data_IF_077029661280
#
_entry.id   IF_077029661280
#
_cell.length_a   1.000
_cell.length_b   1.000
_cell.length_c   1.000
_cell.angle_alpha   90.00
_cell.angle_beta   90.00
_cell.angle_gamma   90.00
#
_symmetry.space_group_name_H-M   'P 1'
#
loop_
_entity.id
_entity.type
_entity.pdbx_description
1 polymer ?
#
# COMPACT_ATOMS: atom_id res chain seq x y z
N UNK A 1 -21.38 -16.19 -35.62
CA UNK A 1 -21.15 -16.23 -34.13
C UNK A 1 -20.03 -16.14 -33.48
N UNK A 2 -19.88 -15.03 -33.09
CA UNK A 2 -18.57 -14.49 -32.50
C UNK A 2 -18.73 -15.19 -31.40
N UNK A 3 -17.38 -16.21 -31.03
CA UNK A 3 -16.92 -16.78 -29.54
C UNK A 3 -16.35 -16.09 -28.96
N UNK A 4 -17.32 -15.59 -27.99
CA UNK A 4 -16.89 -14.47 -26.54
C UNK A 4 -16.70 -15.39 -25.34
N UNK A 5 -14.84 -15.37 -25.28
CA UNK A 5 -14.26 -16.03 -24.79
C UNK A 5 -13.71 -15.17 -23.54
N UNK A 6 -14.87 -15.63 -22.31
CA UNK A 6 -14.48 -14.93 -21.35
C UNK A 6 -12.78 -15.24 -20.69
N UNK A 7 -12.57 -13.75 -20.26
CA UNK A 7 -11.20 -14.12 -19.54
C UNK A 7 -11.38 -14.72 -18.14
N UNK A 8 -9.94 -15.77 -17.84
CA UNK A 8 -10.09 -16.20 -16.76
C UNK A 8 -9.80 -15.50 -15.24
N UNK A 9 -11.01 -14.92 -14.89
CA UNK A 9 -10.88 -14.33 -13.66
C UNK A 9 -11.88 -14.79 -12.91
N UNK A 10 -11.33 -14.57 -11.77
CA UNK A 10 -12.57 -14.71 -10.28
C UNK A 10 -13.54 -13.69 -10.48
N UNK A 11 -13.94 -12.81 -11.18
CA UNK A 11 -15.45 -11.91 -11.32
C UNK A 11 -15.93 -12.41 -12.14
N UNK A 12 -15.74 -13.51 -13.31
CA UNK A 12 -16.25 -14.38 -14.17
C UNK A 12 -16.99 -14.85 -13.69
N UNK A 13 -17.04 -15.50 -12.63
CA UNK A 13 -17.27 -16.82 -11.64
C UNK A 13 -19.00 -16.47 -10.84
N UNK A 14 -19.37 -15.30 -10.36
CA UNK A 14 -20.44 -14.67 -9.66
C UNK A 14 -20.95 -14.12 -10.78
N UNK A 15 -20.38 -13.53 -12.24
CA UNK A 15 -21.33 -13.49 -13.51
C UNK A 15 -22.20 -14.56 -14.13
N UNK A 16 -21.28 -15.86 -14.19
CA UNK A 16 -21.81 -16.91 -14.91
C UNK A 16 -22.79 -17.39 -13.52
N UNK A 17 -22.68 -17.30 -12.61
CA UNK A 17 -23.44 -17.78 -11.38
C UNK A 17 -25.48 -16.92 -11.58
N UNK A 18 -25.01 -15.77 -11.77
CA UNK A 18 -25.88 -15.00 -11.94
C UNK A 18 -26.91 -14.61 -12.77
N UNK A 19 -26.15 -15.04 -14.16
CA UNK A 19 -26.65 -14.93 -15.88
C UNK A 19 -27.08 -16.34 -16.32
N UNK A 20 -26.30 -17.40 -15.96
CA UNK A 20 -26.86 -18.34 -16.89
C UNK A 20 -27.17 -19.39 -15.26
N UNK A 21 -28.38 -20.47 -15.88
CA UNK A 21 -28.94 -21.11 -15.05
C UNK A 21 -28.37 -22.49 -15.48
N UNK A 22 -26.60 -22.57 -15.34
CA UNK A 22 -25.80 -23.57 -15.76
C UNK A 22 -25.58 -24.01 -14.51
N UNK A 23 -25.81 -25.54 -14.59
CA UNK A 23 -25.24 -26.40 -13.65
C UNK A 23 -23.82 -26.83 -12.80
N UNK A 24 -23.62 -25.64 -12.20
CA UNK A 24 -22.82 -25.26 -11.95
C UNK A 24 -22.33 -26.43 -10.58
N UNK A 25 -21.07 -26.87 -9.93
CA UNK A 25 -21.99 -28.14 -8.94
C UNK A 25 -21.27 -27.04 -7.65
N UNK A 26 -22.23 -27.32 -6.60
CA UNK A 26 -22.17 -26.49 -5.35
C UNK A 26 -20.68 -26.11 -4.66
N UNK A 27 -19.58 -27.37 -5.15
CA UNK A 27 -18.71 -27.12 -4.67
C UNK A 27 -18.05 -25.91 -5.10
N UNK A 28 -17.95 -25.84 -6.72
CA UNK A 28 -17.27 -24.92 -7.32
C UNK A 28 -18.02 -23.86 -7.49
N UNK A 29 -19.38 -23.26 -7.46
CA UNK A 29 -20.07 -22.10 -6.60
C UNK A 29 -19.33 -21.39 -5.41
N UNK A 30 -19.47 -22.23 -4.19
CA UNK A 30 -19.11 -22.08 -2.89
C UNK A 30 -17.56 -21.56 -3.28
N UNK A 31 -16.28 -22.71 -4.11
CA UNK A 31 -15.07 -22.47 -4.02
C UNK A 31 -14.88 -20.83 -4.70
N UNK A 32 -15.30 -20.56 -5.54
CA UNK A 32 -15.28 -18.74 -6.51
C UNK A 32 -16.01 -17.75 -5.49
N UNK A 33 -16.77 -18.07 -4.79
CA UNK A 33 -17.15 -16.99 -4.01
C UNK A 33 -16.46 -16.74 -2.68
N UNK A 34 -16.11 -17.84 -2.11
CA UNK A 34 -14.51 -17.55 -0.92
C UNK A 34 -13.15 -16.92 -1.76
N UNK A 35 -12.60 -17.33 -3.35
CA UNK A 35 -12.11 -16.58 -4.21
C UNK A 35 -12.37 -14.86 -4.18
N UNK A 36 -13.77 -14.74 -4.81
CA UNK A 36 -14.02 -13.17 -4.59
C UNK A 36 -13.68 -12.49 -3.23
N UNK A 37 -14.76 -13.47 -2.20
CA UNK A 37 -14.61 -12.51 -0.93
C UNK A 37 -12.85 -12.64 -0.39
N UNK A 38 -12.11 -13.43 -0.40
CA UNK A 38 -10.91 -13.54 -0.46
C UNK A 38 -9.58 -12.44 -1.30
N UNK A 39 -10.26 -12.00 -2.41
CA UNK A 39 -10.07 -10.95 -3.30
C UNK A 39 -10.41 -9.44 -2.62
N UNK A 40 -11.46 -9.19 -2.48
CA UNK A 40 -12.27 -8.43 -1.71
C UNK A 40 -11.35 -7.96 -0.26
N UNK A 41 -11.49 -8.92 0.58
CA UNK A 41 -10.47 -8.81 1.78
C UNK A 41 -9.36 -8.63 1.85
N UNK A 42 -8.71 -9.35 0.70
CA UNK A 42 -7.19 -8.19 0.04
C UNK A 42 -6.64 -6.87 -0.09
N UNK A 43 -7.85 -6.88 -1.29
CA UNK A 43 -8.02 -5.05 -1.12
C UNK A 43 -8.36 -4.18 -0.87
N UNK A 44 -9.31 -4.73 0.05
CA UNK A 44 -9.78 -3.91 1.13
C UNK A 44 -8.49 -3.25 2.93
N UNK A 45 -8.45 -4.73 3.59
CA UNK A 45 -7.26 -4.53 3.73
C UNK A 45 -5.86 -3.96 3.89
N UNK A 46 -5.68 -3.98 2.31
CA UNK A 46 -4.68 -3.01 2.22
C UNK A 46 -4.84 -1.41 2.08
N UNK A 47 -5.85 -0.90 1.72
CA UNK A 47 -6.50 0.41 1.79
C UNK A 47 -6.59 0.37 3.04
N UNK A 48 -7.09 -0.11 4.09
CA UNK A 48 -7.26 0.18 5.22
C UNK A 48 -6.37 0.22 6.13
N UNK A 49 -5.28 -0.60 5.93
CA UNK A 49 -3.63 -0.11 6.25
C UNK A 49 -2.97 1.14 5.86
N UNK A 50 -2.86 1.64 4.27
CA UNK A 50 -2.54 2.59 3.54
C UNK A 50 -3.36 4.35 4.77
N UNK A 51 -4.91 4.07 5.40
CA UNK A 51 -5.56 4.90 5.77
C UNK A 51 -5.47 4.88 6.99
N UNK A 52 -4.84 3.94 7.94
CA UNK A 52 -4.69 3.81 9.42
C UNK A 52 -3.78 4.81 9.51
N UNK A 53 -4.17 5.39 10.99
CA UNK A 53 -2.92 6.18 11.47
C UNK A 53 -2.09 6.24 11.84
N UNK A 54 -1.09 4.62 11.55
CA UNK A 54 -0.07 3.95 11.99
C UNK A 54 0.71 4.26 10.57
N UNK A 55 -0.06 4.03 9.61
CA UNK A 55 0.91 4.66 8.49
C UNK A 55 0.66 5.71 7.67
N UNK A 56 -0.29 6.71 7.92
CA UNK A 56 -0.26 8.07 7.91
C UNK A 56 0.20 9.18 8.54
N UNK A 57 0.48 8.30 9.55
CA UNK A 57 1.52 8.91 11.18
C UNK A 57 0.43 9.81 11.89
N UNK A 58 0.61 10.35 12.56
CA UNK A 58 0.50 12.06 13.20
C UNK A 58 0.77 12.56 12.14
N UNK A 59 0.07 13.93 12.38
CA UNK A 59 0.33 14.86 11.65
C UNK A 59 2.10 15.32 11.32
N UNK A 60 2.61 15.21 9.89
CA UNK A 60 3.85 15.55 9.97
C UNK A 60 4.79 16.25 10.74
N UNK A 61 4.13 17.92 10.45
CA UNK A 61 4.17 18.87 11.01
C UNK A 61 4.16 18.58 12.75
N UNK A 62 3.75 17.76 13.61
CA UNK A 62 4.01 17.64 14.47
C UNK A 62 5.33 16.94 15.07
N UNK A 63 5.46 16.04 13.98
CA UNK A 63 6.89 15.20 14.10
C UNK A 63 8.26 16.35 14.09
N UNK A 64 8.35 16.97 12.87
CA UNK A 64 9.05 17.89 12.82
C UNK A 64 9.21 19.16 13.73
N UNK A 65 7.98 19.74 14.46
CA UNK A 65 8.07 20.85 15.71
C UNK A 65 8.89 19.82 17.22
N UNK A 66 8.56 18.70 17.07
CA UNK A 66 9.25 18.10 18.09
C UNK A 66 10.79 17.51 18.05
N UNK A 67 11.34 17.30 16.64
CA UNK A 67 12.36 17.52 16.36
C UNK A 67 13.34 18.64 16.30
N UNK A 68 12.60 20.17 15.98
CA UNK A 68 13.07 21.55 16.15
C UNK A 68 13.00 21.47 17.43
N UNK A 69 12.07 21.17 18.46
CA UNK A 69 12.08 21.69 19.91
C UNK A 69 13.70 21.04 20.48
N UNK A 70 13.63 19.65 20.07
CA UNK A 70 14.68 19.34 20.69
C UNK A 70 15.94 19.24 20.12
N UNK A 71 16.14 19.80 18.91
CA UNK A 71 17.21 20.83 18.53
C UNK A 71 17.80 21.56 18.69
N UNK A 72 16.96 22.61 19.54
CA UNK A 72 16.96 24.00 20.20
C UNK A 72 17.06 23.97 21.65
N UNK A 73 16.97 23.25 22.04
CA UNK A 73 16.87 22.53 23.53
C UNK A 73 17.68 21.32 24.27
N UNK A 74 17.77 20.55 23.56
CA UNK A 74 18.39 19.65 24.29
C UNK A 74 19.31 18.76 23.64
N UNK A 75 19.56 19.34 22.24
CA UNK A 75 20.89 18.87 21.07
C UNK A 75 22.15 20.09 21.00
N UNK A 76 21.79 20.95 21.55
CA UNK A 76 23.04 21.95 21.53
C UNK A 76 23.26 22.11 23.15
N UNK A 77 22.23 21.48 24.66
CA UNK A 77 23.14 21.63 25.76
C UNK A 77 24.21 21.67 26.06
N UNK A 78 24.90 22.74 26.89
CA UNK A 78 26.37 22.59 27.46
C UNK A 78 26.32 21.14 28.57
N UNK A 79 25.11 21.04 29.05
CA UNK A 79 25.28 19.78 29.83
C UNK A 79 25.60 18.26 29.05
N UNK A 80 25.62 18.34 27.71
CA UNK A 80 25.31 17.03 26.69
C UNK A 80 26.34 17.21 26.11
N UNK A 81 27.17 18.03 26.03
CA UNK A 81 28.40 17.89 25.38
C UNK A 81 29.65 16.76 25.79
N UNK A 82 30.44 16.39 24.67
CA UNK A 82 31.25 15.47 24.88
C UNK A 82 32.66 16.09 25.67
N UNK A 83 33.60 15.33 26.15
CA UNK A 83 34.86 15.62 26.27
C UNK A 83 35.68 16.34 25.22
N UNK A 84 35.29 15.94 24.27
CA UNK A 84 35.86 16.74 22.81
C UNK A 84 35.19 18.15 22.66
N UNK A 85 33.60 18.55 23.40
CA UNK A 85 33.46 19.65 23.26
C UNK A 85 32.34 19.34 21.68
N UNK A 86 32.40 18.58 21.61
CA UNK A 86 31.31 17.86 20.38
C UNK A 86 29.40 18.10 20.93
N UNK A 87 28.70 18.64 20.19
CA UNK A 87 27.63 18.54 20.50
C UNK A 87 26.90 17.69 20.32
N UNK A 88 25.81 17.24 21.06
CA UNK A 88 25.15 16.25 20.97
C UNK A 88 24.43 15.82 19.70
N UNK A 89 24.01 17.03 18.98
CA UNK A 89 23.31 16.85 17.32
C UNK A 89 24.72 16.56 16.51
N UNK A 90 25.75 17.35 16.96
CA UNK A 90 26.86 16.13 15.53
C UNK A 90 27.08 15.10 15.85
N UNK A 91 26.93 13.75 17.24
CA UNK A 91 27.13 13.12 17.47
C UNK A 91 25.92 12.13 16.98
N UNK A 92 25.06 12.19 17.60
CA UNK A 92 23.80 11.85 16.81
C UNK A 92 24.03 12.00 15.27
N UNK A 93 24.11 13.67 14.35
CA UNK A 93 24.27 13.14 12.98
C UNK A 93 25.40 12.41 12.61
N UNK A 94 26.50 12.12 12.84
CA UNK A 94 27.68 10.92 12.48
C UNK A 94 27.29 9.79 13.24
N UNK A 95 26.37 9.27 13.80
CA UNK A 95 25.77 7.99 14.24
C UNK A 95 26.77 7.12 15.37
N UNK A 96 26.68 8.30 16.21
CA UNK A 96 27.71 7.79 17.25
C UNK A 96 26.91 6.71 17.73
N UNK A 97 27.61 5.48 17.88
CA UNK A 97 26.61 4.47 18.92
C UNK A 97 26.88 4.72 20.37
N UNK A 98 27.84 5.56 20.88
CA UNK A 98 28.16 5.25 22.19
C UNK A 98 26.83 6.57 22.80
N UNK A 99 25.71 6.76 22.09
CA UNK A 99 24.85 7.76 22.47
C UNK A 99 23.48 7.13 23.36
N UNK A 100 23.40 6.83 24.85
CA UNK A 100 22.65 6.23 25.54
C UNK A 100 21.27 7.29 25.14
N UNK A 101 22.08 8.67 25.85
CA UNK A 101 20.66 9.83 25.57
C UNK A 101 19.93 10.06 24.24
N UNK A 102 20.25 9.79 23.32
CA UNK A 102 19.06 10.29 22.37
C UNK A 102 19.41 8.80 21.07
N UNK A 103 19.23 7.62 21.61
CA UNK A 103 19.31 6.70 20.54
C UNK A 103 17.94 6.48 19.47
N UNK A 104 16.74 6.93 20.04
CA UNK A 104 15.67 7.34 19.15
C UNK A 104 15.90 8.33 17.91
N UNK A 105 16.97 9.48 18.26
CA UNK A 105 17.26 10.20 17.56
C UNK A 105 17.75 9.57 16.42
N UNK A 106 19.03 8.97 16.98
CA UNK A 106 20.17 7.97 15.84
C UNK A 106 18.86 6.82 15.41
N UNK A 107 18.67 6.54 15.72
CA UNK A 107 17.79 5.20 14.90
C UNK A 107 17.03 5.93 13.98
N UNK A 108 16.01 6.83 14.11
CA UNK A 108 15.44 7.62 13.32
C UNK A 108 16.10 8.37 12.24
N UNK A 109 17.44 9.06 12.27
CA UNK A 109 18.43 9.01 11.77
C UNK A 109 18.53 8.03 10.81
N UNK A 110 19.14 7.16 11.20
CA UNK A 110 19.29 6.16 10.74
C UNK A 110 18.76 5.08 9.33
N UNK A 111 17.36 5.22 10.06
CA UNK A 111 16.13 4.70 8.67
C UNK A 111 15.72 6.06 7.87
N UNK A 112 15.53 7.08 8.07
CA UNK A 112 15.52 8.32 7.30
C UNK A 112 16.97 8.07 5.89
N UNK A 113 17.98 7.65 6.49
CA UNK A 113 19.03 7.79 5.53
C UNK A 113 19.22 6.62 4.57
N UNK A 114 18.48 5.13 5.24
CA UNK A 114 18.36 4.11 4.53
C UNK A 114 17.01 4.70 3.55
N UNK A 115 16.46 5.20 4.11
CA UNK A 115 15.29 5.06 3.07
C UNK A 115 15.17 6.21 1.95
N UNK A 116 16.59 7.22 2.28
CA UNK A 116 16.78 7.81 0.86
C UNK A 116 18.02 7.49 -0.08
N UNK A 117 18.56 6.40 0.83
CA UNK A 117 19.97 6.38 0.10
C UNK A 117 21.14 6.91 0.62
N UNK A 118 20.77 7.71 2.03
CA UNK A 118 21.97 9.09 2.01
C UNK A 118 23.32 8.50 2.73
N UNK A 119 24.32 8.57 2.55
CA UNK A 119 25.38 8.75 3.33
C UNK A 119 25.59 9.35 4.76
N UNK A 120 26.02 8.83 5.42
CA UNK A 120 26.33 9.24 6.51
C UNK A 120 26.45 10.73 7.13
N UNK A 121 27.30 11.60 5.85
CA UNK A 121 27.62 12.58 6.03
C UNK A 121 27.21 13.18 4.86
N UNK A 122 26.41 13.38 4.06
CA UNK A 122 26.18 14.20 3.07
C UNK A 122 24.29 14.17 3.13
N UNK A 123 23.97 15.48 2.66
CA UNK A 123 22.53 15.76 3.06
C UNK A 123 22.43 16.54 1.77
N UNK A 124 23.37 15.88 0.76
CA UNK A 124 22.24 16.65 -0.57
C UNK A 124 21.28 15.15 -1.38
N UNK A 125 20.31 15.25 -1.15
CA UNK A 125 19.79 14.24 -2.06
C UNK A 125 20.26 13.93 -3.67
N UNK A 126 20.64 12.37 -3.43
CA UNK A 126 21.33 12.01 -4.46
C UNK A 126 20.08 11.78 -5.27
N UNK A 127 20.53 11.62 -6.96
CA UNK A 127 19.22 11.16 -8.03
C UNK A 127 18.20 9.98 -7.70
N UNK A 128 19.14 9.20 -7.24
CA UNK A 128 18.34 7.74 -6.15
C UNK A 128 17.85 7.76 -4.85
N UNK A 129 16.71 7.66 -5.14
CA UNK A 129 16.24 7.26 -3.61
C UNK A 129 15.26 6.13 -3.55
N UNK A 130 16.22 4.80 -3.03
CA UNK A 130 15.58 3.39 -3.34
C UNK A 130 14.57 3.33 -2.68
N UNK A 131 13.94 3.92 -1.43
CA UNK A 131 12.74 3.45 -0.66
C UNK A 131 11.76 4.33 -0.50
N UNK A 132 12.20 5.92 -1.85
CA UNK A 132 11.02 6.39 -1.93
C UNK A 132 10.18 5.83 -4.10
N UNK A 133 11.46 4.88 -4.57
CA UNK A 133 11.06 4.60 -5.92
C UNK A 133 10.29 3.42 -5.22
N UNK A 134 10.74 2.71 -4.71
CA UNK A 134 9.60 0.97 -4.02
C UNK A 134 8.69 1.10 -3.59
N UNK A 135 8.23 2.71 -2.94
CA UNK A 135 7.62 2.75 -2.44
C UNK A 135 6.12 3.52 -3.84
N UNK A 136 6.58 4.23 -4.20
CA UNK A 136 5.58 4.35 -5.63
C UNK A 136 5.46 3.27 -6.28
N UNK A 137 6.82 2.41 -6.75
CA UNK A 137 6.43 0.90 -7.46
C UNK A 137 5.65 0.16 -7.05
N UNK A 138 5.57 -0.16 -5.51
CA UNK A 138 4.31 -0.68 -4.96
C UNK A 138 2.51 -0.15 -5.25
N UNK A 139 2.68 1.03 -4.95
CA UNK A 139 1.34 1.85 -5.22
C UNK A 139 1.12 1.92 -6.79
N UNK A 140 1.81 1.60 -7.35
CA UNK A 140 1.28 1.93 -8.76
C UNK A 140 1.21 0.77 -9.48
N UNK A 141 1.62 -0.46 -9.00
CA UNK A 141 1.28 -1.47 -9.46
C UNK A 141 0.39 -2.02 -8.71
N UNK A 142 0.10 -1.79 -7.63
CA UNK A 142 -1.31 -1.87 -7.02
C UNK A 142 -2.73 -1.07 -7.60
N UNK A 143 -2.31 -0.14 -7.92
CA UNK A 143 -2.85 0.72 -8.75
C UNK A 143 -3.65 -0.03 -10.43
N UNK A 144 -2.64 -0.50 -10.67
CA UNK A 144 -2.76 -1.13 -11.73
C UNK A 144 -3.63 -2.35 -12.18
N UNK A 145 -3.29 -3.29 -10.88
CA UNK A 145 -3.85 -4.60 -10.57
C UNK A 145 -5.37 -3.99 -10.42
N UNK A 146 -5.84 -3.13 -9.48
CA UNK A 146 -7.15 -2.24 -9.14
C UNK A 146 -7.71 -2.10 -10.66
N UNK A 147 -7.00 -1.65 -11.42
CA UNK A 147 -7.46 -0.82 -12.40
C UNK A 147 -7.82 -2.25 -13.75
N UNK A 148 -6.79 -3.32 -13.55
CA UNK A 148 -6.95 -4.15 -14.45
C UNK A 148 -8.64 -5.26 -13.94
N UNK A 149 -8.89 -5.38 -12.51
CA UNK A 149 -9.93 -6.06 -12.05
C UNK A 149 -11.01 -4.96 -12.81
N UNK A 150 -10.86 -3.74 -12.46
CA UNK A 150 -12.09 -3.16 -12.74
C UNK A 150 -12.27 -2.60 -14.17
N UNK A 151 -11.75 -2.46 -14.98
CA UNK A 151 -12.20 -2.92 -16.78
C UNK A 151 -12.44 -4.09 -16.79
N UNK A 152 -12.06 -5.29 -16.16
CA UNK A 152 -13.07 -6.34 -16.15
C UNK A 152 -13.99 -6.64 -15.70
N UNK A 153 -14.27 -5.94 -14.65
CA UNK A 153 -15.80 -6.18 -13.86
C UNK A 153 -16.79 -5.51 -14.98
N UNK A 154 -16.40 -4.08 -15.45
CA UNK A 154 -17.01 -3.53 -16.45
C UNK A 154 -17.07 -4.23 -17.56
N UNK A 155 -16.10 -4.73 -18.20
CA UNK A 155 -16.41 -5.58 -19.48
C UNK A 155 -17.64 -6.52 -19.39
N UNK A 156 -17.23 -7.38 -18.34
CA UNK A 156 -17.97 -8.58 -17.46
C UNK A 156 -19.90 -8.15 -17.03
N UNK A 157 -19.99 -6.68 -16.89
CA UNK A 157 -21.29 -5.72 -16.61
C UNK A 157 -21.45 -5.64 -18.21
N UNK A 158 -20.76 -5.26 -18.80
CA UNK A 158 -21.54 -4.79 -20.29
C UNK A 158 -22.30 -5.64 -21.00
N UNK A 159 -21.29 -7.24 -20.79
CA UNK A 159 -21.57 -8.50 -21.76
C UNK A 159 -23.25 -8.94 -20.91
N UNK A 160 -23.18 -9.09 -19.37
CA UNK A 160 -24.41 -9.33 -18.48
C UNK A 160 -25.90 -8.38 -19.22
N UNK A 161 -25.92 -7.04 -18.92
CA UNK A 161 -26.37 -6.24 -19.68
C UNK A 161 -26.97 -6.08 -20.96
N UNK A 162 -26.00 -7.09 -21.96
CA UNK A 162 -26.49 -7.03 -23.42
C UNK A 162 -26.68 -8.40 -23.43
N UNK A 163 -27.39 -9.36 -22.60
CA UNK A 163 -27.64 -10.74 -22.44
C UNK A 163 -29.30 -10.74 -22.61
N UNK A 164 -30.25 -10.95 -23.70
CA UNK A 164 -31.43 -10.51 -23.39
C UNK A 164 -32.39 -11.31 -22.90
N UNK A 165 -32.91 -11.29 -21.71
CA UNK A 165 -33.96 -12.22 -20.79
C UNK A 165 -35.21 -11.79 -21.17
N UNK A 166 -35.02 -12.98 -22.37
CA UNK A 166 -36.16 -13.34 -23.03
C UNK A 166 -36.67 -14.51 -23.22
N UNK A 167 -36.86 -15.05 -22.09
CA UNK A 167 -37.89 -16.48 -21.56
C UNK A 167 -39.35 -15.77 -21.71
N UNK A 168 -39.91 -15.69 -23.07
CA UNK A 168 -41.25 -15.25 -23.37
C UNK A 168 -41.28 -17.29 -23.76
N UNK A 169 -42.46 -17.59 -22.80
CA UNK A 169 -43.08 -18.63 -22.70
C UNK A 169 -43.87 -18.78 -24.35
N UNK A 170 -43.92 -19.79 -24.76
CA UNK A 170 -44.72 -20.68 -25.44
C UNK A 170 -45.09 -22.03 -25.76
N UNK A 171 -45.41 -22.43 -24.36
CA UNK A 171 -46.45 -23.10 -24.42
C UNK A 171 -46.01 -25.00 -25.85
N UNK A 172 -45.57 -25.93 -25.09
CA UNK A 172 -46.72 -27.35 -25.45
C UNK A 172 -48.02 -26.72 -26.07
N UNK A 173 -47.58 -26.85 -27.24
CA UNK A 173 -48.85 -28.09 -28.28
C UNK A 173 -48.51 -28.79 -29.14
#
# INVERSE_FOLDING_TARGET
MTEIRFEESIWTVPLLLGVAELPLGWFDSLFATVLVLLNLTMQSCFTAILLTRAFMGDAFETKVRAAEVWRNSVAHDFRHLDLADTSLVSRVCLGDEALILSTTQATLIEHINGFLGLERAQFVLGSFQPGVLLCMLCIVLWTLCVYKEFRLIWTQAEIACAIPTSQRTSNVQ
#
